data_IF_878787237642
#
_entry.id   IF_878787237642
#
_cell.length_a   1.000
_cell.length_b   1.000
_cell.length_c   1.000
_cell.angle_alpha   90.00
_cell.angle_beta   90.00
_cell.angle_gamma   90.00
#
_symmetry.space_group_name_H-M   'P 1'
#
loop_
_entity.id
_entity.type
_entity.pdbx_description
1 polymer ?
#
# COMPACT_ATOMS: atom_id res chain seq x y z
N UNK A 1 27.30 -21.19 -2.05
CA UNK A 1 25.90 -20.96 -2.56
C UNK A 1 25.29 -19.77 -1.70
N UNK A 2 26.06 -18.63 -2.32
CA UNK A 2 25.43 -17.41 -1.94
C UNK A 2 24.04 -16.69 -1.80
N UNK A 3 23.26 -16.93 -1.43
CA UNK A 3 21.85 -15.80 -1.33
C UNK A 3 22.29 -15.02 -1.11
N UNK A 4 22.70 -13.92 -2.31
CA UNK A 4 22.78 -12.06 -2.68
C UNK A 4 21.31 -11.82 -1.63
N UNK A 5 21.28 -11.86 -0.42
CA UNK A 5 20.25 -10.86 0.22
C UNK A 5 20.12 -9.47 -0.85
N UNK A 6 19.47 -8.72 -1.85
CA UNK A 6 19.42 -8.31 -2.26
C UNK A 6 17.99 -7.09 -2.00
N UNK A 7 18.78 -6.70 -0.25
CA UNK A 7 18.64 -5.46 0.48
C UNK A 7 18.94 -4.19 0.25
N UNK A 8 18.52 -3.66 -1.39
CA UNK A 8 18.27 -2.64 -1.92
C UNK A 8 17.54 -1.39 -1.12
N UNK A 9 17.43 -1.08 -0.49
CA UNK A 9 17.38 0.18 -0.86
C UNK A 9 15.91 0.84 -0.69
N UNK A 10 15.20 1.21 0.82
CA UNK A 10 14.47 1.32 0.73
C UNK A 10 13.75 1.67 2.39
N UNK A 11 14.91 2.67 3.37
CA UNK A 11 14.58 2.39 5.07
C UNK A 11 13.24 3.04 5.11
N UNK A 12 12.51 3.83 4.37
CA UNK A 12 11.35 4.24 4.49
C UNK A 12 10.09 3.61 4.39
N UNK A 13 9.93 2.63 3.51
CA UNK A 13 9.03 1.62 3.05
C UNK A 13 8.76 0.42 3.81
N UNK A 14 7.76 0.83 5.02
CA UNK A 14 7.66 -0.28 5.69
C UNK A 14 6.23 -1.25 5.72
N UNK A 15 6.81 -2.07 6.50
CA UNK A 15 5.42 -3.32 6.14
C UNK A 15 4.68 -3.45 7.52
N UNK A 16 3.36 -3.97 7.25
CA UNK A 16 2.06 -3.93 8.46
C UNK A 16 2.44 -3.56 9.40
N UNK A 17 2.88 -2.21 9.43
CA UNK A 17 2.37 -0.98 10.47
C UNK A 17 1.08 -1.25 11.22
N UNK A 18 0.92 -0.78 12.33
CA UNK A 18 -0.01 -0.58 13.53
C UNK A 18 0.13 0.89 13.59
N UNK A 19 -1.02 1.54 13.07
CA UNK A 19 -0.44 2.94 13.38
C UNK A 19 -1.14 3.16 14.77
N UNK A 20 -0.85 4.52 14.75
CA UNK A 20 -1.03 4.90 16.43
C UNK A 20 -2.85 5.18 16.51
N UNK A 21 -3.42 4.76 16.96
CA UNK A 21 -4.80 5.04 17.35
C UNK A 21 -5.30 6.44 17.26
N UNK A 22 -5.25 7.49 16.45
CA UNK A 22 -5.83 9.30 16.67
C UNK A 22 -6.84 9.09 15.44
N UNK A 23 -7.59 10.13 16.21
CA UNK A 23 -8.16 10.42 15.04
C UNK A 23 -7.83 11.42 13.64
N UNK A 24 -6.43 11.51 13.77
CA UNK A 24 -6.15 12.23 12.64
C UNK A 24 -5.87 11.47 11.45
N UNK A 25 -5.74 10.40 11.61
CA UNK A 25 -5.24 9.55 10.27
C UNK A 25 -6.23 9.65 9.11
N UNK A 26 -5.56 9.64 7.67
CA UNK A 26 -6.79 9.20 6.47
C UNK A 26 -5.68 8.15 5.76
N UNK A 27 -6.46 7.48 5.41
CA UNK A 27 -6.01 6.13 4.90
C UNK A 27 -6.49 5.78 3.37
N UNK A 28 -5.26 5.83 2.51
CA UNK A 28 -5.62 5.77 1.01
C UNK A 28 -5.06 4.24 0.50
N UNK A 29 -5.65 3.48 -0.05
CA UNK A 29 -5.35 2.22 -0.10
C UNK A 29 -5.49 1.72 -1.81
N UNK A 30 -4.44 1.75 -2.50
CA UNK A 30 -4.24 0.72 -3.91
C UNK A 30 -4.01 -0.85 -3.51
N UNK A 31 -4.96 -1.26 -4.19
CA UNK A 31 -5.47 -2.65 -4.20
C UNK A 31 -4.59 -3.46 -5.43
N UNK A 32 -4.00 -2.87 -6.23
CA UNK A 32 -3.46 -3.52 -7.65
C UNK A 32 -2.81 -4.48 -7.79
N UNK A 33 -2.49 -4.58 -6.25
CA UNK A 33 -0.90 -5.33 -6.31
C UNK A 33 0.27 -5.08 -6.87
N UNK A 34 0.26 -3.63 -7.21
CA UNK A 34 1.58 -3.56 -8.33
C UNK A 34 2.43 -2.89 -7.16
N UNK A 35 3.97 -2.92 -7.50
CA UNK A 35 4.95 -2.55 -6.73
C UNK A 35 5.39 -0.77 -7.61
N UNK A 36 4.66 -0.62 -8.77
CA UNK A 36 4.59 0.94 -9.39
C UNK A 36 3.28 1.30 -9.23
N UNK A 37 2.68 2.10 -8.23
CA UNK A 37 1.30 2.79 -7.95
C UNK A 37 1.37 4.20 -8.96
N UNK A 38 0.62 4.00 -9.95
CA UNK A 38 0.28 4.72 -11.09
C UNK A 38 0.46 6.68 -10.63
N UNK A 39 0.49 6.79 -11.92
CA UNK A 39 0.73 8.82 -11.61
C UNK A 39 -0.58 9.66 -10.56
N UNK A 40 -1.53 8.45 -11.55
CA UNK A 40 -2.50 9.15 -10.63
C UNK A 40 -3.10 8.95 -9.09
N UNK A 41 -2.76 7.80 -8.39
CA UNK A 41 -2.57 7.75 -6.90
C UNK A 41 -1.50 8.06 -6.58
N UNK A 42 -0.71 8.86 -6.76
CA UNK A 42 0.87 9.85 -6.40
C UNK A 42 -0.15 11.33 -6.41
N UNK A 43 -0.84 11.83 -7.50
CA UNK A 43 -1.39 12.70 -7.29
C UNK A 43 -2.09 12.92 -6.35
N UNK A 44 -3.28 12.08 -5.79
CA UNK A 44 -4.30 11.59 -5.13
C UNK A 44 -3.60 11.75 -3.64
N UNK A 45 -2.39 11.10 -3.19
CA UNK A 45 -1.68 11.31 -2.58
C UNK A 45 -1.28 12.50 -2.13
N UNK A 46 -0.38 13.32 -3.05
CA UNK A 46 0.11 14.09 -2.65
C UNK A 46 -1.15 15.46 -2.44
N UNK A 47 -2.05 15.25 -3.10
CA UNK A 47 -3.21 16.30 -2.84
C UNK A 47 -3.41 16.41 -1.25
N UNK A 48 -4.10 15.25 -0.81
CA UNK A 48 -4.00 14.93 0.53
C UNK A 48 -3.28 15.48 1.44
N UNK A 49 -1.72 14.88 1.19
CA UNK A 49 -0.55 15.15 2.27
C UNK A 49 -0.70 16.82 2.32
N UNK A 50 -0.65 17.52 0.92
CA UNK A 50 -0.59 19.11 0.76
C UNK A 50 -2.10 20.00 1.61
N UNK A 51 -3.31 19.34 1.66
CA UNK A 51 -4.18 20.14 1.75
C UNK A 51 -4.45 19.76 3.33
N UNK A 52 -4.06 19.02 3.82
CA UNK A 52 -4.25 18.25 5.43
C UNK A 52 -3.04 18.35 5.89
N UNK A 53 -1.82 19.30 6.23
CA UNK A 53 -0.95 19.13 6.92
C UNK A 53 -1.10 18.46 8.03
N UNK A 54 -2.33 18.77 9.14
CA UNK A 54 -2.27 18.41 10.35
C UNK A 54 -2.47 16.99 10.32
N UNK A 55 -3.17 16.11 9.29
CA UNK A 55 -3.35 15.04 8.98
C UNK A 55 -2.09 14.01 9.00
N UNK A 56 -2.26 12.66 9.53
CA UNK A 56 -1.39 11.52 9.52
C UNK A 56 -2.11 11.00 8.10
N UNK A 57 -1.15 11.13 6.97
CA UNK A 57 -1.62 10.27 5.24
C UNK A 57 -0.86 8.93 5.08
N UNK A 58 -1.56 8.31 5.26
CA UNK A 58 -0.89 6.45 5.03
C UNK A 58 -1.61 6.19 3.50
N UNK A 59 -0.37 6.16 2.73
CA UNK A 59 -0.57 5.29 1.74
C UNK A 59 -0.39 3.82 2.17
N UNK A 60 -1.49 2.86 1.55
CA UNK A 60 -1.38 1.87 1.60
C UNK A 60 -1.34 1.07 0.22
N UNK A 61 -0.29 0.17 0.00
CA UNK A 61 -0.24 -0.45 -1.16
C UNK A 61 -0.06 -2.15 -0.80
N UNK A 62 -1.32 -2.97 -1.53
CA UNK A 62 -1.06 -4.27 -1.31
C UNK A 62 0.23 -5.33 -1.87
N UNK A 63 1.05 -4.11 -2.29
CA UNK A 63 2.34 -5.00 -2.80
C UNK A 63 3.34 -4.65 -1.34
N UNK A 64 3.97 -5.95 -1.36
CA UNK A 64 5.20 -6.17 0.04
C UNK A 64 6.58 -5.09 -0.43
N UNK A 65 6.45 -4.71 -2.14
CA UNK A 65 7.88 -4.22 -2.46
C UNK A 65 7.03 -2.72 -2.88
N UNK A 66 7.78 -1.92 -3.33
CA UNK A 66 7.44 -0.72 -4.18
C UNK A 66 8.86 -0.42 -5.22
N UNK A 67 8.64 -0.22 -5.67
CA UNK A 67 10.03 0.41 -6.74
C UNK A 67 9.57 2.14 -6.68
N UNK A 68 11.16 2.76 -6.37
CA UNK A 68 11.16 3.74 -6.54
C UNK A 68 12.27 4.62 -7.41
N UNK A 69 12.38 3.66 -8.42
CA UNK A 69 13.72 3.88 -9.52
C UNK A 69 13.15 5.21 -10.32
N UNK A 70 11.99 6.30 -10.16
CA UNK A 70 11.93 7.34 -10.76
C UNK A 70 12.29 8.41 -9.29
N UNK A 71 12.60 8.06 -8.63
CA UNK A 71 12.68 8.65 -7.37
C UNK A 71 11.58 9.63 -6.33
N UNK A 72 10.73 9.35 -7.45
CA UNK A 72 8.88 10.14 -6.77
C UNK A 72 8.68 10.06 -5.30
N UNK A 73 8.24 8.65 -5.09
CA UNK A 73 8.20 8.40 -3.59
C UNK A 73 9.06 9.15 -2.81
N UNK A 74 10.71 8.69 -2.90
CA UNK A 74 11.19 9.57 -2.19
C UNK A 74 11.16 11.13 -1.76
N UNK A 75 10.81 11.60 -3.17
CA UNK A 75 10.82 13.11 -3.28
C UNK A 75 10.14 13.59 -2.62
N UNK A 76 8.31 12.78 -2.50
CA UNK A 76 7.14 12.82 -2.12
C UNK A 76 7.12 12.41 -0.58
N UNK A 77 7.96 11.93 -0.20
CA UNK A 77 8.02 11.57 1.83
C UNK A 77 9.16 12.64 2.18
N UNK A 78 10.09 13.04 1.56
CA UNK A 78 10.98 14.42 1.86
C UNK A 78 10.10 15.50 1.87
N UNK A 79 9.49 15.75 0.88
CA UNK A 79 8.49 16.69 1.17
C UNK A 79 7.38 16.82 1.82
N UNK A 80 6.56 16.13 2.25
CA UNK A 80 5.32 15.72 2.85
C UNK A 80 5.61 15.19 4.33
N UNK A 81 6.20 15.81 5.27
CA UNK A 81 6.24 14.89 6.59
C UNK A 81 5.03 14.29 7.37
N UNK A 82 4.16 14.37 7.45
CA UNK A 82 2.60 13.67 7.71
C UNK A 82 2.38 12.74 6.24
N UNK A 83 3.20 12.28 5.64
CA UNK A 83 3.02 11.09 4.35
C UNK A 83 3.44 9.92 4.92
N UNK A 84 2.71 9.22 4.74
CA UNK A 84 3.77 7.31 5.63
C UNK A 84 3.49 6.28 4.22
N UNK A 85 4.24 5.95 3.50
CA UNK A 85 3.64 4.94 2.77
C UNK A 85 4.23 3.32 3.48
N UNK A 86 3.11 2.72 3.11
CA UNK A 86 3.20 1.24 3.72
C UNK A 86 2.40 0.32 2.64
N UNK A 87 3.38 -0.84 2.94
CA UNK A 87 3.09 -2.89 2.89
C UNK A 87 1.87 -2.72 3.41
N UNK A 88 1.44 -3.66 2.92
CA UNK A 88 0.45 -5.11 3.29
C UNK A 88 0.54 -6.41 2.94
N UNK A 89 0.51 -6.71 3.94
CA UNK A 89 0.70 -8.46 3.46
C UNK A 89 -0.79 -9.12 3.79
N UNK A 90 -1.19 -9.08 2.95
CA UNK A 90 -2.94 -9.90 3.06
C UNK A 90 -2.80 -11.02 3.23
N UNK A 91 -1.99 -11.65 3.52
CA UNK A 91 -2.29 -13.38 4.25
C UNK A 91 -2.11 -12.71 5.60
N UNK A 92 -1.45 -12.39 6.30
CA UNK A 92 -1.23 -11.25 7.41
C UNK A 92 -2.72 -11.13 8.22
N UNK A 93 -2.89 -9.50 7.14
CA UNK A 93 -4.04 -8.65 7.76
C UNK A 93 -5.29 -10.16 7.66
N UNK A 94 -5.50 -10.71 7.20
CA UNK A 94 -7.08 -11.86 6.85
C UNK A 94 -6.15 -12.65 7.84
N UNK A 95 -4.88 -12.96 8.73
CA UNK A 95 -5.07 -14.37 8.99
C UNK A 95 -5.89 -14.27 10.71
N UNK A 96 -6.52 -15.23 11.35
CA UNK A 96 -7.36 -15.42 11.52
C UNK A 96 -8.71 -14.14 11.98
N UNK A 97 -8.89 -13.95 11.15
CA UNK A 97 -10.49 -12.96 10.25
C UNK A 97 -11.40 -14.28 9.89
N UNK A 98 -12.61 -14.09 10.09
CA UNK A 98 -13.75 -14.51 9.24
C UNK A 98 -13.65 -13.98 7.59
N UNK A 99 -12.64 -13.18 7.25
CA UNK A 99 -12.31 -12.97 5.75
C UNK A 99 -11.27 -13.70 5.42
N UNK A 100 -10.47 -14.76 6.00
CA UNK A 100 -9.68 -15.51 5.60
C UNK A 100 -10.21 -16.73 4.44
N UNK A 101 -10.93 -17.30 4.69
CA UNK A 101 -11.25 -18.45 4.06
C UNK A 101 -11.89 -17.69 2.37
N UNK A 102 -12.74 -16.49 2.83
CA UNK A 102 -13.73 -16.00 1.72
C UNK A 102 -12.15 -15.23 0.78
N UNK A 103 -11.02 -15.05 1.73
CA UNK A 103 -9.97 -14.15 0.23
C UNK A 103 -9.24 -15.53 -0.15
N UNK A 104 -8.89 -16.35 0.63
CA UNK A 104 -8.36 -18.04 -0.32
C UNK A 104 -9.09 -18.34 -0.83
N UNK A 105 -10.51 -18.36 -1.06
CA UNK A 105 -11.52 -18.66 -2.03
C UNK A 105 -11.72 -18.48 -3.47
N UNK A 106 -10.76 -17.22 -3.78
CA UNK A 106 -10.74 -16.31 -4.86
C UNK A 106 -12.46 -16.08 -5.55
N UNK A 107 -12.88 -16.52 -5.04
CA UNK A 107 -14.63 -16.27 -5.90
C UNK A 107 -15.11 -14.73 -5.84
N UNK A 108 -14.35 -13.80 -5.58
CA UNK A 108 -14.22 -12.61 -6.04
C UNK A 108 -13.69 -12.75 -7.27
N UNK A 109 -12.86 -13.31 -7.67
CA UNK A 109 -12.28 -12.95 -9.15
C UNK A 109 -13.03 -13.78 -10.20
N UNK A 110 -14.31 -14.52 -9.68
CA UNK A 110 -15.36 -14.83 -11.23
C UNK A 110 -16.02 -14.04 -11.57
N UNK A 111 -15.81 -14.16 -13.25
CA UNK A 111 -16.42 -12.60 -13.65
C UNK A 111 -17.83 -13.68 -14.36
N UNK A 112 -18.74 -13.40 -13.45
CA UNK A 112 -20.11 -13.77 -13.75
C UNK A 112 -20.88 -13.59 -14.47
N UNK A 113 -20.19 -13.25 -15.53
CA UNK A 113 -20.80 -12.84 -17.16
C UNK A 113 -20.49 -14.21 -17.96
N UNK A 114 -20.03 -14.89 -17.62
CA UNK A 114 -19.69 -16.52 -18.65
C UNK A 114 -20.87 -17.15 -18.70
N UNK A 115 -21.63 -17.21 -17.49
CA UNK A 115 -22.62 -18.21 -17.07
C UNK A 115 -23.95 -18.44 -18.07
N UNK A 116 -23.66 -17.81 -19.30
CA UNK A 116 -25.04 -16.97 -20.67
C UNK A 116 -24.94 -17.37 -21.66
N UNK A 117 -24.04 -18.61 -21.80
CA UNK A 117 -23.85 -18.99 -23.54
C UNK A 117 -24.18 -20.52 -23.33
#
# INVERSE_FOLDING_TARGET
MTRVLIFCLINWYYRDINPTRNDTNVFLVDTSCSSHPRYRAWCAVESWARQNPDLDVWFILTSLTMDDSTGLASLLLHQYTNLRVVGIDLDILFRDTPLLEFFLSRKWTVDTSKDSS
#
